data_IF_703993239813
#
_entry.id   IF_703993239813
#
_cell.length_a   1.000
_cell.length_b   1.000
_cell.length_c   1.000
_cell.angle_alpha   90.00
_cell.angle_beta   90.00
_cell.angle_gamma   90.00
#
_symmetry.space_group_name_H-M   'P 1'
#
loop_
_entity.id
_entity.type
_entity.pdbx_description
1 polymer ?
#
# COMPACT_ATOMS: atom_id res chain seq x y z
N UNK A 1 27.86 23.52 -16.46
CA UNK A 1 27.27 22.18 -16.68
C UNK A 1 26.34 22.67 -14.74
N UNK A 2 25.59 22.65 -14.15
CA UNK A 2 24.40 23.07 -13.09
C UNK A 2 25.34 21.25 -12.60
N UNK A 3 26.25 21.33 -11.10
CA UNK A 3 25.56 19.89 -10.49
C UNK A 3 24.71 19.53 -10.24
N UNK A 4 24.00 18.68 -10.53
CA UNK A 4 23.04 18.13 -10.23
C UNK A 4 22.59 17.62 -8.47
N UNK A 5 22.03 18.47 -8.10
CA UNK A 5 22.14 18.21 -6.49
C UNK A 5 22.23 16.58 -6.00
N UNK A 6 23.32 16.73 -5.15
CA UNK A 6 23.42 15.11 -4.74
C UNK A 6 22.09 14.24 -4.31
N UNK A 7 21.77 14.01 -5.67
CA UNK A 7 20.28 12.26 -5.42
C UNK A 7 20.75 11.52 -4.42
N UNK A 8 20.30 11.32 -3.02
CA UNK A 8 20.65 10.12 -2.45
C UNK A 8 19.45 9.02 -2.03
N UNK A 9 18.17 9.49 -2.68
CA UNK A 9 17.31 8.12 -2.61
C UNK A 9 16.16 8.95 -3.44
N UNK A 10 14.80 8.16 -3.69
CA UNK A 10 13.69 8.39 -3.89
C UNK A 10 13.19 8.02 -2.90
N UNK A 11 11.88 9.29 -2.56
CA UNK A 11 10.74 9.01 -2.20
C UNK A 11 9.17 9.15 -2.63
N UNK A 12 8.94 8.59 -2.77
CA UNK A 12 7.62 8.17 -3.63
C UNK A 12 6.09 7.23 -2.82
N UNK A 13 5.11 7.84 -3.03
CA UNK A 13 3.43 7.18 -2.42
C UNK A 13 3.96 5.65 -2.49
N UNK A 14 3.63 4.77 -1.40
CA UNK A 14 2.98 3.34 -1.74
C UNK A 14 2.48 3.31 -2.90
N UNK A 15 1.08 3.86 -3.32
CA UNK A 15 0.66 3.19 -4.71
C UNK A 15 1.44 3.38 -6.28
N UNK A 16 2.53 4.02 -5.80
CA UNK A 16 3.52 3.96 -7.23
C UNK A 16 4.52 2.70 -6.88
N UNK A 17 4.21 1.54 -6.79
CA UNK A 17 4.50 0.35 -6.69
C UNK A 17 5.90 0.39 -8.50
N UNK A 18 5.30 0.97 -9.31
CA UNK A 18 6.26 0.59 -10.29
C UNK A 18 7.54 0.98 -10.32
N UNK A 19 7.66 2.52 -8.71
CA UNK A 19 8.85 3.39 -8.86
C UNK A 19 10.03 2.61 -8.50
N UNK A 20 10.03 1.57 -7.65
CA UNK A 20 11.03 0.66 -6.81
C UNK A 20 12.14 0.23 -8.30
N UNK A 21 11.07 0.01 -9.56
CA UNK A 21 12.13 -0.57 -10.81
C UNK A 21 12.57 0.84 -11.48
N UNK A 22 12.02 1.80 -11.16
CA UNK A 22 12.70 2.73 -11.39
C UNK A 22 13.93 3.17 -10.52
N UNK A 23 13.74 3.12 -9.46
CA UNK A 23 14.83 3.81 -8.18
C UNK A 23 16.20 2.83 -8.39
N UNK A 24 15.72 0.89 -8.87
CA UNK A 24 16.57 0.63 -8.79
C UNK A 24 17.31 0.52 -10.13
N UNK A 25 16.60 0.62 -11.64
CA UNK A 25 17.55 1.25 -12.87
C UNK A 25 18.32 2.62 -12.49
N UNK A 26 18.87 3.08 -11.28
CA UNK A 26 18.98 4.44 -10.76
C UNK A 26 20.25 4.26 -9.86
N UNK A 27 19.81 3.03 -9.44
CA UNK A 27 20.72 2.79 -8.31
C UNK A 27 20.64 3.21 -6.95
N UNK A 28 19.45 3.85 -7.16
CA UNK A 28 18.89 4.78 -5.91
C UNK A 28 17.94 4.01 -4.99
N UNK A 29 18.34 3.83 -3.63
CA UNK A 29 17.62 3.71 -2.13
C UNK A 29 16.04 4.30 -2.34
N UNK A 30 14.64 3.55 -2.03
CA UNK A 30 13.32 4.22 -2.87
C UNK A 30 13.23 3.87 -1.47
N UNK A 31 12.03 4.90 -0.65
CA UNK A 31 11.49 5.18 0.85
C UNK A 31 10.20 5.13 0.17
N UNK A 32 9.67 4.54 1.00
CA UNK A 32 7.75 4.29 0.40
C UNK A 32 7.18 5.63 1.76
N UNK A 33 6.12 6.45 1.08
CA UNK A 33 5.51 7.42 1.66
C UNK A 33 4.19 6.76 1.90
N UNK A 34 3.79 6.50 2.92
CA UNK A 34 2.31 6.07 2.92
C UNK A 34 1.17 7.37 3.57
N UNK A 35 0.63 8.12 2.86
CA UNK A 35 -0.28 9.02 3.32
C UNK A 35 -1.71 8.50 3.81
N UNK A 36 -2.33 7.87 3.91
CA UNK A 36 -3.23 7.06 4.50
C UNK A 36 -3.00 6.38 5.87
N UNK A 37 -3.83 6.71 7.14
CA UNK A 37 -2.98 6.02 8.24
C UNK A 37 -3.18 4.80 8.42
N UNK A 38 -2.54 4.56 9.81
CA UNK A 38 -2.16 3.42 10.10
C UNK A 38 -2.69 1.83 9.49
N UNK A 39 -4.61 2.06 10.24
CA UNK A 39 -5.21 1.16 9.87
C UNK A 39 -5.44 0.68 8.50
N UNK A 40 -5.17 2.11 7.63
CA UNK A 40 -5.87 1.45 5.93
C UNK A 40 -4.62 0.50 5.71
N UNK A 41 -3.09 0.27 6.14
CA UNK A 41 -2.33 -0.48 5.99
C UNK A 41 -2.70 -1.64 6.31
N UNK A 42 -3.28 -1.87 7.43
CA UNK A 42 -3.46 -3.43 7.77
C UNK A 42 -5.09 -3.74 7.06
N UNK A 43 -5.62 -2.74 6.18
CA UNK A 43 -7.03 -2.92 4.92
C UNK A 43 -6.40 -3.56 4.26
N UNK A 44 -5.49 -2.60 3.72
CA UNK A 44 -5.04 -3.26 2.29
C UNK A 44 -4.06 -4.53 1.95
N UNK A 45 -3.34 -4.75 3.15
CA UNK A 45 -2.61 -6.19 3.74
C UNK A 45 -3.50 -7.30 3.79
N UNK A 46 -4.76 -6.96 4.45
CA UNK A 46 -5.75 -7.96 4.42
C UNK A 46 -6.57 -8.25 2.92
N UNK A 47 -6.21 -7.62 1.42
CA UNK A 47 -6.80 -7.77 0.80
C UNK A 47 -7.12 -8.97 0.10
N UNK A 48 -5.74 -10.47 0.02
CA UNK A 48 -5.70 -11.28 0.00
C UNK A 48 -6.20 -12.35 0.80
N UNK A 49 -6.33 -12.16 1.82
CA UNK A 49 -7.19 -12.59 2.87
C UNK A 49 -8.97 -12.86 2.84
N UNK A 50 -8.77 -11.69 2.62
CA UNK A 50 -10.20 -11.28 1.74
C UNK A 50 -11.10 -11.68 0.63
N UNK A 51 -10.00 -11.40 -0.60
CA UNK A 51 -10.30 -12.56 -1.92
C UNK A 51 -10.41 -13.80 -1.23
N UNK A 52 -9.72 -14.45 -0.99
CA UNK A 52 -9.45 -16.36 -0.35
C UNK A 52 -10.88 -16.70 0.58
N UNK A 53 -11.35 -15.87 1.24
CA UNK A 53 -13.01 -15.87 1.74
C UNK A 53 -13.98 -15.46 1.06
N UNK A 54 -14.00 -14.82 -0.33
CA UNK A 54 -14.86 -14.31 -1.11
C UNK A 54 -15.43 -13.10 -0.49
N UNK A 55 -15.06 -12.66 0.32
CA UNK A 55 -15.33 -11.03 1.17
C UNK A 55 -14.78 -10.22 0.14
N UNK A 56 -14.12 -10.31 -1.20
CA UNK A 56 -14.02 -9.51 -2.22
C UNK A 56 -14.12 -10.07 -3.40
N UNK A 57 -14.71 -9.31 -4.51
CA UNK A 57 -15.63 -8.22 -4.72
C UNK A 57 -16.66 -8.40 -3.53
N UNK A 58 -16.72 -6.88 -3.17
CA UNK A 58 -17.88 -6.88 -2.05
C UNK A 58 -19.45 -6.87 -2.41
N UNK A 59 -20.02 -8.22 -1.96
CA UNK A 59 -21.42 -7.86 -2.27
C UNK A 59 -22.37 -6.62 -1.47
N UNK A 60 -23.27 -5.80 -2.01
CA UNK A 60 -24.14 -4.89 -1.74
C UNK A 60 -24.90 -5.46 -0.67
N UNK A 61 -24.79 -6.19 -0.99
CA UNK A 61 -26.56 -7.34 0.26
C UNK A 61 -25.32 -7.25 1.58
N UNK A 62 -24.29 -7.38 1.50
CA UNK A 62 -23.73 -8.35 2.67
C UNK A 62 -22.55 -6.92 3.27
N UNK A 63 -22.65 -5.81 2.95
CA UNK A 63 -21.93 -4.78 3.37
C UNK A 63 -21.40 -4.68 4.89
N UNK A 64 -23.10 -4.52 5.71
CA UNK A 64 -22.41 -4.65 7.13
C UNK A 64 -22.40 -5.66 8.03
N UNK A 65 -21.95 -6.99 7.16
CA UNK A 65 -21.52 -8.33 7.66
C UNK A 65 -20.43 -8.15 8.62
N UNK A 66 -20.07 -8.76 9.64
CA UNK A 66 -18.93 -8.67 10.71
C UNK A 66 -18.24 -10.23 9.80
N UNK A 67 -17.02 -9.58 9.64
CA UNK A 67 -15.78 -10.34 8.89
C UNK A 67 -14.84 -11.12 10.07
N UNK A 68 -15.03 -12.02 10.44
CA UNK A 68 -14.19 -12.41 11.41
C UNK A 68 -12.92 -12.58 12.01
N UNK A 69 -12.49 -12.02 10.60
CA UNK A 69 -10.45 -11.53 10.38
C UNK A 69 -10.29 -10.19 10.94
N UNK A 70 -11.35 -9.37 11.20
CA UNK A 70 -11.27 -7.64 11.24
C UNK A 70 -12.14 -7.42 12.16
N UNK A 71 -12.08 -7.94 13.72
CA UNK A 71 -13.15 -7.41 14.55
C UNK A 71 -13.24 -6.31 15.21
N UNK A 72 -13.62 -5.53 15.56
CA UNK A 72 -14.08 -3.71 15.81
C UNK A 72 -12.66 -3.61 16.54
N UNK A 73 -12.19 -2.92 16.07
CA UNK A 73 -11.23 -1.87 16.97
C UNK A 73 -11.71 -1.16 18.54
N UNK A 74 -12.08 -1.57 19.18
CA UNK A 74 -12.72 -0.78 20.35
C UNK A 74 -11.45 -0.46 21.39
#
# INVERSE_FOLDING_TARGET
MSEDPNIVCLISDSILHFTKAVADSLNLPRRVLRTGGVSSCLAYAAIPLLQNKAYFPIQESRLEEAVEELPPQN
#
